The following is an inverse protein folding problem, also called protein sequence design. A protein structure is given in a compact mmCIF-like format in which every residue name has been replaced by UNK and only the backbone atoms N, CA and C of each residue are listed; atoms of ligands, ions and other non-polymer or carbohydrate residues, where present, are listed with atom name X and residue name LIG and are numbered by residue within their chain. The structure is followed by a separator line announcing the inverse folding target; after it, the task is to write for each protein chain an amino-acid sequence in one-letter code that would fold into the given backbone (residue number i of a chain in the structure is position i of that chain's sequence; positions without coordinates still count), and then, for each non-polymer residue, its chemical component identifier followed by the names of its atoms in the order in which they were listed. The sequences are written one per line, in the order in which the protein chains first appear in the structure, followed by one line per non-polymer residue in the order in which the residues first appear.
data_IF_999559171742
#
_entry.id   IF_999559171742
#
_cell.length_a   1.000
_cell.length_b   1.000
_cell.length_c   1.000
_cell.angle_alpha   90.00
_cell.angle_beta   90.00
_cell.angle_gamma   90.00
#
_symmetry.space_group_name_H-M   'P 1'
#
loop_
_entity.id
_entity.type
_entity.pdbx_description
1 polymer ?
#
# COMPACT_ATOMS: atom_id res chain seq x y z
N UNK A 1 -52.59 -49.30 80.06
CA UNK A 1 -51.21 -48.67 79.48
C UNK A 1 -51.54 -47.74 78.83
N UNK A 2 -51.07 -46.38 79.14
CA UNK A 2 -51.46 -44.89 79.09
C UNK A 2 -49.85 -44.24 78.72
N UNK A 3 -49.68 -43.93 77.38
CA UNK A 3 -47.86 -43.79 77.04
C UNK A 3 -48.12 -42.74 75.46
N UNK A 4 -49.14 -42.86 75.30
CA UNK A 4 -49.02 -42.96 73.63
C UNK A 4 -49.64 -42.01 72.86
N UNK A 5 -50.29 -41.05 73.37
CA UNK A 5 -50.80 -39.61 72.27
C UNK A 5 -50.16 -38.44 72.91
N UNK A 6 -49.67 -38.05 73.77
CA UNK A 6 -49.10 -36.39 73.92
C UNK A 6 -47.98 -35.99 72.93
N UNK A 7 -47.43 -36.86 71.94
CA UNK A 7 -46.12 -36.72 71.17
C UNK A 7 -46.85 -36.18 69.52
N UNK A 8 -48.17 -36.10 69.35
CA UNK A 8 -48.36 -35.41 67.95
C UNK A 8 -48.78 -34.16 67.93
N UNK A 9 -49.63 -33.72 68.68
CA UNK A 9 -50.38 -32.08 68.81
C UNK A 9 -49.57 -31.01 68.95
N UNK A 10 -48.08 -31.58 69.49
CA UNK A 10 -46.79 -30.32 69.54
C UNK A 10 -46.18 -29.98 67.75
N UNK A 11 -46.15 -31.46 67.21
CA UNK A 11 -45.44 -31.29 66.09
C UNK A 11 -46.60 -30.34 64.87
N UNK A 12 -47.34 -30.38 64.94
CA UNK A 12 -48.43 -29.82 63.61
C UNK A 12 -48.62 -28.87 64.13
N UNK A 13 -47.98 -27.48 64.86
CA UNK A 13 -48.54 -26.31 65.39
C UNK A 13 -46.79 -25.43 64.62
N UNK A 14 -45.79 -26.29 64.64
CA UNK A 14 -44.39 -25.59 64.01
C UNK A 14 -44.26 -25.77 62.57
N UNK A 15 -45.24 -26.76 61.52
CA UNK A 15 -45.16 -26.69 59.84
C UNK A 15 -44.95 -26.10 59.25
N UNK A 16 -46.27 -24.86 59.46
CA UNK A 16 -46.44 -24.03 58.96
C UNK A 16 -45.71 -22.65 58.83
N UNK A 17 -45.10 -22.44 59.66
CA UNK A 17 -43.56 -21.58 59.92
C UNK A 17 -42.58 -22.07 59.26
N UNK A 18 -42.21 -23.38 59.35
CA UNK A 18 -40.82 -23.67 58.98
C UNK A 18 -41.18 -23.95 57.40
N UNK A 19 -41.70 -23.69 56.34
CA UNK A 19 -42.60 -24.00 55.07
C UNK A 19 -42.54 -22.45 54.89
N UNK A 20 -42.98 -21.48 55.23
CA UNK A 20 -42.90 -19.72 55.28
C UNK A 20 -41.12 -19.31 55.41
N UNK A 21 -40.62 -19.95 55.96
CA UNK A 21 -39.28 -19.34 56.41
C UNK A 21 -38.44 -19.93 55.21
N UNK A 22 -38.70 -21.17 54.80
CA UNK A 22 -37.70 -21.99 53.30
C UNK A 22 -38.01 -21.60 52.50
N UNK A 23 -39.61 -20.93 52.25
CA UNK A 23 -39.90 -20.15 50.80
C UNK A 23 -39.42 -19.02 50.52
N UNK A 24 -39.80 -18.09 52.22
CA UNK A 24 -38.94 -17.01 51.84
C UNK A 24 -37.23 -16.85 51.27
N UNK A 25 -36.86 -17.74 52.20
CA UNK A 25 -35.45 -18.23 52.24
C UNK A 25 -34.79 -18.66 50.57
N UNK A 26 -35.80 -19.67 49.92
CA UNK A 26 -35.00 -19.70 49.07
C UNK A 26 -35.04 -18.36 48.02
N UNK A 27 -36.61 -17.24 48.09
CA UNK A 27 -36.95 -16.35 47.06
C UNK A 27 -35.57 -15.31 47.21
N UNK A 28 -35.09 -15.09 48.80
CA UNK A 28 -34.11 -14.16 49.08
C UNK A 28 -32.96 -14.31 47.95
N UNK A 29 -32.04 -15.77 48.31
CA UNK A 29 -30.72 -16.30 47.32
C UNK A 29 -31.49 -16.59 45.86
N UNK A 30 -32.40 -16.62 45.21
CA UNK A 30 -32.95 -16.34 43.76
C UNK A 30 -33.00 -14.84 43.13
N UNK A 31 -33.08 -14.04 44.68
CA UNK A 31 -33.49 -12.91 44.08
C UNK A 31 -31.73 -12.18 44.05
N UNK A 32 -30.72 -13.06 45.07
CA UNK A 32 -29.35 -12.35 45.26
C UNK A 32 -28.62 -12.40 43.95
N UNK A 33 -29.01 -14.14 43.91
CA UNK A 33 -28.21 -14.81 42.59
C UNK A 33 -28.34 -14.05 41.44
N UNK A 34 -29.77 -13.75 40.99
CA UNK A 34 -29.97 -13.03 39.30
C UNK A 34 -29.69 -11.23 40.17
N UNK A 35 -29.59 -10.66 41.21
CA UNK A 35 -29.03 -9.69 41.06
C UNK A 35 -27.88 -9.93 40.95
N UNK A 36 -26.96 -10.67 41.31
CA UNK A 36 -25.11 -10.89 41.29
C UNK A 36 -24.97 -10.86 39.66
N UNK A 37 -25.82 -12.24 39.27
CA UNK A 37 -25.53 -12.53 37.58
C UNK A 37 -25.99 -11.63 36.81
N UNK A 38 -26.95 -10.28 36.94
CA UNK A 38 -27.13 -9.24 36.96
C UNK A 38 -25.66 -8.13 36.33
N UNK A 39 -25.27 -7.84 37.97
CA UNK A 39 -24.36 -7.01 38.19
C UNK A 39 -23.12 -7.72 37.29
N UNK A 40 -22.65 -8.96 37.71
CA UNK A 40 -21.55 -9.21 36.96
C UNK A 40 -21.97 -9.27 35.25
N UNK A 41 -23.02 -9.54 34.60
CA UNK A 41 -22.62 -9.25 33.32
C UNK A 41 -22.77 -8.12 32.66
N UNK A 42 -23.46 -6.99 33.35
CA UNK A 42 -23.71 -5.73 33.23
C UNK A 42 -21.96 -5.11 33.70
N UNK A 43 -21.19 -5.73 34.51
CA UNK A 43 -19.90 -5.36 34.39
C UNK A 43 -18.77 -6.37 33.41
N UNK A 44 -19.35 -7.14 33.10
CA UNK A 44 -18.74 -7.68 31.48
C UNK A 44 -18.85 -6.99 30.58
N UNK A 45 -20.13 -6.53 30.50
CA UNK A 45 -20.67 -6.01 29.31
C UNK A 45 -19.87 -4.83 29.19
N UNK A 46 -19.78 -3.95 30.23
CA UNK A 46 -19.08 -2.60 30.15
C UNK A 46 -17.57 -2.85 30.10
N UNK A 47 -16.96 -3.42 30.69
CA UNK A 47 -15.16 -3.77 30.73
C UNK A 47 -15.05 -4.06 29.17
N UNK A 48 -15.89 -5.39 28.64
CA UNK A 48 -15.54 -5.33 26.71
C UNK A 48 -16.33 -4.13 25.87
N UNK A 49 -17.28 -3.26 26.42
CA UNK A 49 -17.41 -1.72 25.87
C UNK A 49 -16.15 -0.92 25.74
N UNK A 50 -15.41 -1.17 26.82
CA UNK A 50 -14.10 -0.11 27.38
C UNK A 50 -13.10 -0.94 26.81
N UNK A 51 -12.85 -2.01 26.76
CA UNK A 51 -12.20 -2.63 25.33
C UNK A 51 -12.06 -1.97 24.10
N UNK A 52 -13.57 -2.44 23.35
CA UNK A 52 -13.22 -2.53 22.25
C UNK A 52 -13.17 -0.79 21.99
N UNK A 53 -13.61 0.31 22.66
CA UNK A 53 -13.61 1.81 22.52
C UNK A 53 -11.68 1.91 22.13
N UNK A 54 -11.18 1.67 23.21
CA UNK A 54 -9.67 1.47 23.32
C UNK A 54 -9.27 1.41 21.90
N UNK A 55 -9.39 -0.18 21.78
CA UNK A 55 -8.89 -0.49 20.22
C UNK A 55 -9.11 0.41 19.01
N UNK A 56 -10.39 0.61 18.94
CA UNK A 56 -11.27 1.68 18.05
C UNK A 56 -10.71 2.93 18.01
N UNK A 57 -9.77 3.18 19.31
CA UNK A 57 -9.21 4.26 19.14
C UNK A 57 -7.85 4.64 18.97
N UNK A 58 -6.98 3.34 19.27
CA UNK A 58 -5.98 2.99 18.77
C UNK A 58 -5.85 2.89 17.45
N UNK A 59 -6.73 1.95 16.71
CA UNK A 59 -6.44 2.12 15.04
C UNK A 59 -7.05 3.10 14.48
N UNK A 60 -8.01 4.11 15.23
CA UNK A 60 -7.91 5.06 14.31
C UNK A 60 -6.65 5.90 14.63
N UNK A 61 -6.25 6.42 15.68
CA UNK A 61 -4.93 6.96 15.84
C UNK A 61 -4.00 6.51 15.10
N UNK A 62 -4.12 5.14 14.89
CA UNK A 62 -2.71 4.49 14.00
C UNK A 62 -3.09 5.14 12.45
N UNK A 63 -4.35 4.63 11.80
CA UNK A 63 -4.60 4.76 10.70
C UNK A 63 -4.51 6.79 10.48
N UNK A 64 -4.49 7.67 11.32
CA UNK A 64 -4.13 9.20 11.23
C UNK A 64 -2.66 9.29 10.89
N UNK A 65 -2.32 8.70 11.80
CA UNK A 65 -0.76 8.78 12.07
C UNK A 65 -0.11 7.92 10.18
N UNK A 66 -0.72 7.27 10.01
CA UNK A 66 -0.23 6.61 8.56
C UNK A 66 -0.43 7.78 7.77
N UNK A 67 -2.41 7.92 7.60
CA UNK A 67 -2.38 9.12 6.49
C UNK A 67 -1.44 9.87 6.81
N UNK A 68 -0.86 10.77 7.57
CA UNK A 68 -0.09 11.99 8.11
C UNK A 68 1.67 11.70 7.81
N UNK A 69 1.83 10.96 7.96
CA UNK A 69 3.19 10.21 7.21
C UNK A 69 3.70 10.47 5.68
N UNK A 70 2.59 9.70 4.95
CA UNK A 70 2.30 9.73 4.10
C UNK A 70 1.91 10.81 3.29
N UNK A 71 1.08 11.99 3.74
CA UNK A 71 1.23 13.06 3.27
C UNK A 71 2.57 14.04 3.21
N UNK A 72 2.78 13.88 4.54
CA UNK A 72 4.39 14.35 4.65
C UNK A 72 5.20 13.78 3.72
N UNK A 73 5.48 12.82 3.54
CA UNK A 73 6.51 12.16 2.72
C UNK A 73 5.92 12.49 1.46
N UNK A 74 4.89 12.91 0.71
CA UNK A 74 4.69 12.78 -0.70
C UNK A 74 5.18 14.22 -0.86
N UNK A 75 4.57 15.22 0.52
CA UNK A 75 5.19 16.51 0.62
C UNK A 75 6.21 17.13 -0.03
N UNK A 76 7.28 15.77 1.05
CA UNK A 76 8.76 15.79 0.96
C UNK A 76 9.35 16.20 -0.96
N UNK A 77 8.34 14.80 -0.71
CA UNK A 77 8.76 14.12 -2.54
C UNK A 77 8.35 15.46 -3.77
N UNK A 78 7.64 16.02 -3.68
CA UNK A 78 7.06 16.79 -4.31
C UNK A 78 7.94 17.91 -4.62
N UNK A 79 8.37 18.56 -3.51
CA UNK A 79 9.66 19.24 -3.60
C UNK A 79 11.08 18.99 -3.86
N UNK A 80 11.10 17.37 -3.42
CA UNK A 80 12.47 16.85 -3.90
C UNK A 80 12.51 16.85 -5.51
N UNK A 81 11.20 16.60 -6.19
CA UNK A 81 11.16 16.13 -7.50
C UNK A 81 10.91 17.53 -7.79
N UNK A 82 10.40 19.02 -7.58
CA UNK A 82 10.67 20.00 -8.39
C UNK A 82 12.07 20.45 -8.48
N UNK A 83 12.79 20.63 -7.26
CA UNK A 83 14.53 20.97 -7.07
C UNK A 83 15.20 20.26 -8.28
N UNK A 84 14.65 18.81 -8.51
CA UNK A 84 15.19 17.97 -9.56
C UNK A 84 15.14 18.39 -10.97
N UNK A 85 13.75 18.49 -11.28
CA UNK A 85 13.49 19.63 -12.50
C UNK A 85 14.09 20.79 -12.89
N UNK A 86 14.01 21.38 -11.89
CA UNK A 86 14.55 22.66 -12.26
C UNK A 86 16.12 22.31 -12.85
N UNK A 87 16.87 21.38 -11.75
CA UNK A 87 18.43 20.91 -11.75
C UNK A 87 18.47 20.93 -13.45
N UNK A 88 17.56 19.92 -14.43
CA UNK A 88 17.63 19.10 -15.43
C UNK A 88 17.29 20.16 -16.10
N UNK A 89 16.11 21.53 -16.13
CA UNK A 89 16.50 22.82 -17.24
C UNK A 89 17.25 23.27 -17.02
N UNK A 90 17.89 23.71 -16.24
CA UNK A 90 19.29 24.79 -15.80
C UNK A 90 20.50 23.83 -16.34
N UNK A 91 20.82 23.28 -16.08
CA UNK A 91 21.77 21.99 -16.61
C UNK A 91 22.06 21.14 -17.23
N UNK A 92 20.96 20.70 -18.23
CA UNK A 92 20.38 19.33 -18.65
C UNK A 92 20.55 18.09 -17.79
N UNK A 93 20.86 17.16 -18.80
CA UNK A 93 20.52 15.59 -17.64
C UNK A 93 21.88 15.28 -17.13
N UNK A 94 22.18 14.97 -15.93
CA UNK A 94 23.32 14.93 -15.28
C UNK A 94 23.65 12.93 -15.56
N UNK A 95 22.59 12.40 -16.19
CA UNK A 95 22.27 11.17 -15.70
C UNK A 95 22.22 10.56 -17.76
N UNK A 96 21.90 9.03 -18.15
CA UNK A 96 21.59 8.59 -18.79
C UNK A 96 19.80 8.77 -19.14
N UNK A 97 19.49 8.93 -17.69
CA UNK A 97 18.06 9.05 -17.66
C UNK A 97 18.07 9.92 -16.49
N UNK A 98 16.83 10.78 -16.81
CA UNK A 98 16.57 11.74 -15.77
C UNK A 98 14.72 11.49 -15.29
N UNK A 99 14.59 12.71 -13.85
CA UNK A 99 13.17 12.68 -13.76
C UNK A 99 12.58 13.68 -13.55
N UNK A 100 11.77 14.06 -14.99
CA UNK A 100 10.91 15.41 -14.51
C UNK A 100 10.02 15.42 -14.24
N UNK A 101 9.48 16.58 -12.77
CA UNK A 101 8.30 17.21 -12.29
C UNK A 101 7.11 17.34 -13.30
N UNK A 102 6.18 17.17 -13.08
CA UNK A 102 4.97 17.50 -14.07
C UNK A 102 3.68 17.06 -13.43
N UNK A 103 2.48 17.80 -14.02
CA UNK A 103 1.35 17.92 -13.32
C UNK A 103 0.03 17.52 -14.70
N UNK A 104 -0.95 17.10 -14.06
CA UNK A 104 -2.22 16.72 -15.26
C UNK A 104 -1.69 15.91 -16.14
N UNK A 105 -2.05 16.48 -17.36
CA UNK A 105 -1.80 15.92 -18.68
C UNK A 105 -0.02 16.48 -19.14
N UNK A 106 0.27 17.16 -18.97
CA UNK A 106 1.28 17.37 -19.24
C UNK A 106 2.46 16.40 -19.43
N UNK A 107 3.40 16.41 -20.38
CA UNK A 107 4.48 15.70 -21.17
C UNK A 107 5.48 16.42 -21.00
N UNK A 108 6.68 16.20 -20.75
CA UNK A 108 7.82 17.32 -20.47
C UNK A 108 8.74 16.73 -22.13
N UNK A 109 9.39 17.98 -22.39
CA UNK A 109 10.23 17.35 -23.73
C UNK A 109 11.25 16.63 -23.70
N UNK A 110 11.42 15.68 -24.60
CA UNK A 110 12.15 14.66 -24.49
C UNK A 110 12.05 13.20 -23.54
N UNK A 111 10.50 13.27 -22.92
CA UNK A 111 9.78 12.03 -22.06
C UNK A 111 10.09 10.84 -23.35
N UNK A 112 10.95 10.05 -22.89
CA UNK A 112 11.16 8.08 -23.12
C UNK A 112 9.67 7.81 -23.47
N UNK A 113 9.22 7.69 -25.04
CA UNK A 113 8.43 6.71 -25.36
C UNK A 113 8.35 5.22 -24.88
N UNK A 114 7.74 5.21 -23.89
CA UNK A 114 8.02 3.36 -23.18
C UNK A 114 7.10 2.23 -23.90
N UNK A 115 6.13 2.71 -24.57
CA UNK A 115 5.13 2.01 -25.08
C UNK A 115 4.12 3.11 -25.69
N UNK A 116 2.98 2.15 -26.13
CA UNK A 116 1.75 2.65 -27.02
C UNK A 116 0.59 1.99 -26.32
N UNK A 117 -0.77 2.55 -26.56
CA UNK A 117 -1.91 2.31 -25.67
C UNK A 117 -2.55 1.71 -26.99
N UNK A 118 -4.20 1.10 -26.86
CA UNK A 118 -4.57 0.13 -28.21
C UNK A 118 -4.45 1.56 -29.19
N UNK A 119 -5.45 2.61 -28.88
CA UNK A 119 -5.08 3.45 -29.92
C UNK A 119 -3.92 4.25 -31.09
N UNK A 120 -2.86 3.37 -30.45
CA UNK A 120 -1.62 3.96 -30.73
C UNK A 120 -1.13 5.55 -30.23
N UNK A 121 -1.93 5.80 -29.27
CA UNK A 121 -1.39 7.02 -28.29
C UNK A 121 0.05 6.70 -27.92
N UNK A 122 1.02 7.40 -27.49
CA UNK A 122 2.00 7.35 -27.01
C UNK A 122 1.97 7.18 -25.23
N UNK A 123 2.13 6.24 -24.66
CA UNK A 123 3.11 6.10 -23.20
C UNK A 123 3.90 6.34 -22.67
N UNK A 124 4.19 6.66 -21.64
CA UNK A 124 5.04 7.39 -20.59
C UNK A 124 5.48 6.38 -19.76
N UNK A 125 6.73 6.68 -18.96
CA UNK A 125 6.99 6.08 -17.52
C UNK A 125 6.40 6.88 -16.63
N UNK A 126 5.89 7.02 -15.76
CA UNK A 126 5.56 7.70 -14.31
C UNK A 126 5.65 7.46 -13.03
N UNK A 127 6.26 8.16 -12.46
CA UNK A 127 6.07 7.74 -10.66
C UNK A 127 5.91 8.35 -9.99
N UNK A 128 5.63 8.14 -8.65
CA UNK A 128 5.06 8.97 -7.45
C UNK A 128 5.47 8.32 -6.10
N UNK A 129 5.55 9.31 -5.44
CA UNK A 129 5.44 8.93 -4.03
C UNK A 129 4.18 8.31 -3.20
N UNK A 130 4.24 6.84 -2.89
CA UNK A 130 3.12 6.10 -2.25
C UNK A 130 3.20 5.50 -1.04
N UNK A 131 3.00 5.05 -0.09
CA UNK A 131 3.36 4.91 1.22
C UNK A 131 4.51 4.22 1.41
N UNK A 132 5.42 5.27 1.35
CA UNK A 132 6.32 4.85 1.62
C UNK A 132 7.89 4.82 0.64
N UNK A 133 7.01 4.35 -0.44
CA UNK A 133 8.00 4.07 -1.40
C UNK A 133 7.96 5.00 -2.55
N UNK A 134 8.93 4.96 -3.89
CA UNK A 134 8.55 5.06 -5.52
C UNK A 134 7.89 4.40 -5.93
N UNK A 135 6.46 4.66 -6.21
CA UNK A 135 5.97 3.60 -7.58
C UNK A 135 5.58 4.37 -9.03
N UNK A 136 5.22 3.50 -9.54
CA UNK A 136 5.60 4.03 -10.87
C UNK A 136 4.46 3.28 -11.59
N UNK A 137 3.98 3.99 -12.80
CA UNK A 137 2.78 3.29 -14.00
C UNK A 137 3.48 3.64 -15.63
N UNK A 138 2.08 3.97 -16.02
CA UNK A 138 2.24 4.67 -17.07
C UNK A 138 1.46 6.22 -17.16
N UNK A 139 2.11 7.13 -17.66
CA UNK A 139 1.39 8.23 -18.34
C UNK A 139 1.03 8.34 -19.67
N UNK A 140 0.09 9.37 -19.96
CA UNK A 140 -0.54 9.84 -21.15
C UNK A 140 -1.49 10.80 -20.95
N UNK A 141 -1.42 11.84 -22.68
CA UNK A 141 -1.78 13.08 -22.92
C UNK A 141 -3.75 12.43 -22.77
N UNK A 142 -3.90 11.24 -22.87
CA UNK A 142 -5.56 11.61 -22.87
C UNK A 142 -6.34 10.51 -21.71
N UNK A 143 -4.96 10.48 -20.95
CA UNK A 143 -5.83 9.94 -19.39
C UNK A 143 -6.11 11.60 -18.99
N UNK A 144 -7.34 11.34 -17.58
CA UNK A 144 -8.14 11.97 -16.74
C UNK A 144 -6.77 12.88 -15.98
N UNK A 145 -6.37 12.61 -15.37
CA UNK A 145 -5.13 12.54 -14.43
C UNK A 145 -3.83 13.19 -14.64
N UNK A 146 -3.56 12.23 -16.23
CA UNK A 146 -2.44 12.64 -16.64
C UNK A 146 -1.68 11.36 -16.57
N UNK A 147 -2.08 10.59 -15.53
CA UNK A 147 -0.93 9.62 -14.93
C UNK A 147 -1.71 8.43 -14.17
N UNK A 148 -0.97 7.13 -13.79
CA UNK A 148 -1.52 6.05 -13.23
C UNK A 148 -0.45 5.05 -12.99
N UNK A 149 -0.52 4.43 -11.55
CA UNK A 149 0.28 3.52 -11.02
C UNK A 149 -0.21 2.68 -10.64
N UNK A 150 0.48 1.37 -10.50
CA UNK A 150 -0.16 -0.11 -10.35
C UNK A 150 0.13 -0.47 -8.42
N UNK A 151 -0.85 -0.69 -7.55
CA UNK A 151 -0.36 -0.78 -6.33
C UNK A 151 -1.86 -1.89 -5.70
N UNK A 152 -1.07 -3.01 -5.23
CA UNK A 152 -2.14 -4.02 -4.75
C UNK A 152 -3.12 -4.50 -5.37
N UNK A 153 -2.69 -4.80 -7.04
CA UNK A 153 -3.63 -5.57 -7.61
C UNK A 153 -4.88 -4.21 -8.40
N UNK A 154 -4.50 -3.36 -8.17
CA UNK A 154 -5.52 -1.33 -8.22
C UNK A 154 -4.65 -0.71 -9.21
N UNK A 155 -5.40 0.19 -10.11
CA UNK A 155 -4.68 1.01 -10.70
C UNK A 155 -5.17 2.42 -9.79
N UNK A 156 -4.50 3.47 -9.96
CA UNK A 156 -4.69 4.48 -9.34
C UNK A 156 -4.09 5.94 -10.09
N UNK A 157 -4.87 6.47 -10.37
CA UNK A 157 -4.85 8.03 -11.16
C UNK A 157 -4.10 8.74 -10.09
N UNK A 158 -3.39 9.49 -10.89
CA UNK A 158 -2.33 10.99 -9.63
C UNK A 158 -2.34 11.77 -11.35
N UNK A 159 -2.38 12.77 -10.64
CA UNK A 159 -2.20 13.96 -10.98
C UNK A 159 -0.77 14.81 -10.95
N UNK A 160 -0.17 14.56 -9.86
CA UNK A 160 1.26 15.19 -9.52
C UNK A 160 2.61 14.06 -9.60
N UNK A 161 3.43 14.08 -10.73
CA UNK A 161 4.65 12.57 -11.05
C UNK A 161 5.58 13.40 -11.24
N UNK A 162 6.47 12.70 -11.41
CA UNK A 162 7.64 12.60 -12.59
C UNK A 162 7.48 11.70 -13.65
N UNK A 163 7.88 12.26 -14.85
CA UNK A 163 8.33 11.22 -16.22
C UNK A 163 9.36 11.27 -16.27
N UNK A 164 9.60 9.95 -16.59
CA UNK A 164 11.41 9.04 -17.10
C UNK A 164 11.23 10.24 -18.57
N UNK A 165 12.37 10.49 -18.73
CA UNK A 165 12.99 11.70 -19.88
C UNK A 165 14.46 10.81 -20.09
N UNK A 166 14.64 10.16 -21.43
CA UNK A 166 16.40 9.76 -21.59
C UNK A 166 16.16 10.43 -22.73
N UNK A 167 17.67 10.27 -23.78
CA UNK A 167 17.54 10.15 -25.11
C UNK A 167 17.40 8.73 -25.21
N UNK A 168 17.09 8.57 -26.30
CA UNK A 168 16.77 7.01 -26.77
C UNK A 168 17.49 6.04 -27.64
N UNK A 169 19.10 7.01 -28.06
CA UNK A 169 19.92 6.23 -27.93
C UNK A 169 20.98 5.30 -26.93
N UNK A 170 20.61 6.16 -25.49
CA UNK A 170 21.41 5.43 -24.52
C UNK A 170 20.73 4.79 -23.66
N UNK A 171 19.13 4.66 -24.06
CA UNK A 171 18.33 3.00 -23.49
C UNK A 171 17.89 2.16 -24.56
N UNK A 172 17.56 0.72 -24.00
CA UNK A 172 16.88 0.46 -25.05
C UNK A 172 15.98 -0.68 -24.44
N UNK A 173 15.63 -1.76 -25.00
CA UNK A 173 14.98 -2.64 -24.16
C UNK A 173 15.10 -4.52 -24.17
N UNK A 174 15.44 -4.76 -23.04
CA UNK A 174 15.71 -5.74 -23.14
C UNK A 174 14.68 -6.78 -22.92
N UNK A 175 14.34 -8.20 -23.49
CA UNK A 175 13.88 -9.68 -23.22
C UNK A 175 14.28 -10.15 -21.75
N UNK A 176 12.81 -10.28 -20.59
CA UNK A 176 12.90 -10.06 -19.70
C UNK A 176 11.89 -11.42 -18.89
N UNK A 177 12.27 -12.48 -18.30
CA UNK A 177 10.87 -13.64 -17.79
C UNK A 177 11.34 -13.43 -16.58
N UNK A 178 10.37 -14.43 -16.21
CA UNK A 178 10.07 -14.94 -14.45
C UNK A 178 10.83 -16.20 -14.64
N UNK A 179 11.23 -16.32 -13.16
CA UNK A 179 12.00 -15.28 -12.44
C UNK A 179 13.05 -14.43 -12.51
N UNK A 180 12.73 -12.76 -12.14
CA UNK A 180 13.67 -12.39 -12.45
C UNK A 180 14.89 -12.22 -11.41
N UNK A 181 15.94 -11.90 -12.20
CA UNK A 181 17.03 -11.55 -11.39
C UNK A 181 17.66 -10.25 -12.15
N UNK A 182 18.10 -9.16 -10.93
CA UNK A 182 19.33 -8.01 -11.48
C UNK A 182 20.26 -8.87 -11.88
N UNK A 183 20.75 -8.26 -12.98
CA UNK A 183 22.39 -8.41 -13.50
C UNK A 183 22.14 -7.45 -14.96
N UNK A 184 23.78 -7.31 -15.57
CA UNK A 184 23.56 -6.62 -16.65
C UNK A 184 23.00 -7.48 -17.93
N UNK A 185 22.30 -6.70 -18.15
CA UNK A 185 21.18 -7.28 -19.78
C UNK A 185 22.23 -6.88 -21.09
N UNK A 186 22.97 -8.09 -21.61
CA UNK A 186 23.85 -7.67 -23.20
C UNK A 186 24.53 -6.54 -22.69
N UNK A 187 25.28 -6.38 -21.27
CA UNK A 187 26.36 -5.21 -21.17
C UNK A 187 25.14 -4.00 -20.62
N UNK A 188 23.92 -4.14 -20.37
CA UNK A 188 23.23 -2.50 -20.26
C UNK A 188 23.03 -3.02 -18.47
N UNK A 189 22.75 -1.80 -18.18
CA UNK A 189 22.49 -1.87 -16.86
C UNK A 189 20.97 -1.62 -16.64
N UNK A 190 20.05 -1.95 -16.04
CA UNK A 190 18.81 -1.88 -15.51
C UNK A 190 19.14 -0.28 -15.02
N UNK A 191 17.12 0.03 -15.76
CA UNK A 191 17.12 1.50 -14.78
C UNK A 191 16.01 0.56 -13.94
N UNK A 192 16.38 1.40 -12.18
CA UNK A 192 15.39 1.50 -11.66
C UNK A 192 14.48 3.40 -11.86
N UNK A 193 13.58 2.77 -11.47
CA UNK A 193 11.84 3.45 -11.90
C UNK A 193 11.83 4.21 -10.57
N UNK A 194 12.19 3.28 -9.21
CA UNK A 194 11.35 3.35 -7.88
C UNK A 194 12.08 2.64 -6.64
N UNK A 195 11.29 2.42 -5.57
CA UNK A 195 11.47 1.42 -4.60
C UNK A 195 10.32 1.20 -4.00
N UNK A 196 10.43 0.19 -3.16
CA UNK A 196 8.86 -0.26 -2.00
C UNK A 196 9.47 0.57 -0.76
N UNK A 197 8.67 0.60 0.17
CA UNK A 197 8.57 1.28 1.71
C UNK A 197 9.64 0.60 2.30
N UNK A 198 10.31 -0.73 2.16
CA UNK A 198 12.02 -1.09 2.86
C UNK A 198 12.98 -0.53 2.19
N UNK A 199 12.69 0.04 0.51
CA UNK A 199 14.12 0.35 -0.11
C UNK A 199 14.09 -0.78 -1.18
N UNK A 200 13.30 -1.76 -1.00
CA UNK A 200 13.76 -2.83 -2.36
C UNK A 200 13.51 -2.12 -4.05
N UNK A 201 14.68 -2.58 -4.75
CA UNK A 201 14.24 -1.41 -6.12
C UNK A 201 13.58 -2.30 -6.58
N UNK A 202 12.49 -1.28 -7.75
CA UNK A 202 11.65 -1.63 -8.87
C UNK A 202 12.14 -1.06 -10.23
N UNK A 203 12.25 -2.48 -10.92
CA UNK A 203 13.23 -1.66 -12.00
C UNK A 203 11.58 -1.39 -13.59
N UNK A 204 12.00 -0.82 -14.20
CA UNK A 204 11.48 -0.28 -15.57
C UNK A 204 10.89 -1.56 -16.41
N UNK A 205 10.15 -1.94 -16.25
CA UNK A 205 9.39 -2.87 -17.43
C UNK A 205 7.97 -2.36 -18.38
N UNK A 206 7.71 -3.15 -19.51
CA UNK A 206 6.77 -3.13 -20.52
C UNK A 206 6.45 -4.46 -20.90
N UNK A 207 5.33 -4.64 -20.95
CA UNK A 207 4.24 -5.53 -21.29
C UNK A 207 3.52 -5.56 -22.21
N UNK A 208 3.35 -6.09 -23.67
CA UNK A 208 2.29 -6.44 -24.60
C UNK A 208 0.70 -6.57 -23.93
N UNK A 209 -0.14 -6.20 -23.92
CA UNK A 209 -1.33 -7.03 -23.43
C UNK A 209 -2.10 -6.02 -24.25
N UNK A 210 -3.46 -6.80 -24.32
CA UNK A 210 -4.81 -6.03 -24.88
C UNK A 210 -4.23 -5.30 -26.44
N UNK A 211 -3.66 -5.31 -27.25
CA UNK A 211 -3.08 -4.39 -28.21
C UNK A 211 -2.51 -3.13 -28.42
N UNK A 212 -1.94 -3.17 -26.97
CA UNK A 212 -0.94 -1.97 -26.66
C UNK A 212 0.22 -2.84 -25.77
N UNK A 213 1.40 -1.50 -25.89
CA UNK A 213 2.28 -2.21 -24.91
C UNK A 213 2.19 -1.21 -23.79
N UNK A 214 2.44 -1.58 -22.49
CA UNK A 214 2.19 -0.87 -21.36
C UNK A 214 3.16 -1.28 -20.32
N UNK A 215 4.20 0.00 -20.31
CA UNK A 215 4.90 0.21 -19.41
C UNK A 215 4.26 -0.12 -17.74
N UNK A 216 5.32 -0.56 -17.12
CA UNK A 216 4.60 -0.88 -15.82
C UNK A 216 6.23 -1.47 -15.09
N UNK A 217 5.74 -2.02 -13.86
CA UNK A 217 7.20 -2.55 -12.93
C UNK A 217 7.41 -3.95 -12.51
N UNK A 218 9.10 -4.08 -12.54
CA UNK A 218 8.89 -5.78 -12.35
C UNK A 218 10.05 -5.53 -11.26
N UNK A 219 10.64 -6.45 -9.97
CA UNK A 219 11.49 -6.91 -9.30
C UNK A 219 12.01 -8.14 -9.03
N UNK A 220 12.63 -8.56 -7.97
CA UNK A 220 13.37 -10.08 -8.21
C UNK A 220 12.33 -10.42 -6.89
N UNK A 221 11.22 -9.44 -6.43
CA UNK A 221 10.05 -10.54 -5.21
C UNK A 221 8.71 -10.40 -6.28
N UNK A 222 8.74 -9.94 -7.49
CA UNK A 222 7.63 -9.84 -8.01
C UNK A 222 7.59 -11.15 -9.37
N UNK A 223 6.48 -11.35 -9.41
CA UNK A 223 5.76 -12.78 -10.22
C UNK A 223 6.17 -12.61 -12.10
N UNK A 224 6.65 -11.15 -12.41
CA UNK A 224 6.63 -10.79 -14.01
C UNK A 224 7.09 -8.99 -13.75
N UNK A 225 6.37 -9.02 -15.11
CA UNK A 225 5.86 -7.57 -15.38
C UNK A 225 4.61 -6.49 -14.61
N UNK A 226 4.21 -6.20 -13.50
CA UNK A 226 3.15 -5.34 -13.20
C UNK A 226 2.79 -4.12 -14.03
N UNK A 227 1.88 -4.76 -14.91
CA UNK A 227 1.32 -3.13 -15.79
C UNK A 227 0.13 -2.94 -15.50
N UNK A 228 -0.25 -1.89 -15.63
CA UNK A 228 -1.64 -1.18 -15.46
C UNK A 228 -2.76 -1.16 -16.95
N UNK A 229 -3.63 -1.84 -16.69
CA UNK A 229 -4.98 -1.72 -17.56
C UNK A 229 -6.47 -1.59 -17.01
N UNK A 230 -7.30 -0.71 -17.79
CA UNK A 230 -8.50 -1.27 -17.57
C UNK A 230 -8.97 -1.04 -16.10
N UNK A 231 -8.54 -0.04 -15.03
CA UNK A 231 -8.68 -0.09 -13.56
C UNK A 231 -7.84 -1.37 -12.76
N UNK A 232 -7.23 -1.92 -13.29
CA UNK A 232 -6.23 -3.52 -12.62
C UNK A 232 -5.44 -3.42 -13.38
N UNK A 233 -4.61 -4.38 -12.05
CA UNK A 233 -3.11 -4.68 -12.06
C UNK A 233 -2.74 -5.73 -12.71
N UNK A 234 -2.24 -6.07 -14.21
CA UNK A 234 -1.80 -7.98 -14.68
C UNK A 234 0.01 -8.15 -14.25
N UNK A 235 -0.30 -8.98 -13.59
CA UNK A 235 1.63 -9.92 -13.70
C UNK A 235 1.35 -10.78 -15.52
N UNK A 236 2.94 -10.15 -16.08
CA UNK A 236 2.46 -10.74 -17.31
C UNK A 236 4.02 -11.34 -17.48
N UNK A 237 4.42 -12.83 -17.54
CA UNK A 237 5.27 -13.19 -17.63
C UNK A 237 6.25 -13.02 -18.61
N UNK A 238 6.32 -12.48 -20.11
CA UNK A 238 6.72 -12.06 -20.99
C UNK A 238 6.95 -10.86 -21.22
N UNK A 239 8.06 -10.42 -20.99
CA UNK A 239 8.57 -8.77 -20.90
C UNK A 239 9.80 -7.95 -21.08
N UNK A 240 9.91 -7.08 -20.87
CA UNK A 240 11.62 -6.22 -21.37
C UNK A 240 11.03 -5.35 -20.46
N UNK A 241 12.56 -5.07 -19.75
CA UNK A 241 13.21 -4.33 -18.81
C UNK A 241 13.67 -3.73 -19.66
N UNK A 242 13.98 -2.16 -19.45
CA UNK A 242 14.59 -0.96 -19.65
C UNK A 242 16.19 -1.03 -19.43
N UNK A 243 16.88 -1.05 -20.13
CA UNK A 243 18.60 -0.88 -19.51
C UNK A 243 18.82 0.44 -20.24
N UNK A 244 20.40 0.83 -19.81
CA UNK A 244 21.27 1.99 -19.99
C UNK A 244 22.08 1.62 -20.53
N UNK A 245 23.31 1.85 -21.26
CA UNK A 245 24.69 1.66 -21.67
C UNK A 245 25.49 3.02 -20.38
N UNK A 246 26.57 1.70 -20.39
CA UNK A 246 27.76 2.88 -19.69
C UNK A 246 28.04 3.82 -20.48
N UNK A 247 27.00 4.96 -20.79
CA UNK A 247 27.77 5.82 -21.47
C UNK A 247 29.26 6.13 -20.74
N UNK A 248 30.35 6.19 -22.12
CA UNK A 248 31.75 6.97 -21.62
C UNK A 248 31.91 8.50 -20.75
N UNK A 249 30.82 8.92 -20.67
CA UNK A 249 30.56 10.47 -20.47
C UNK A 249 31.13 10.53 -18.89
N UNK A 250 31.08 9.30 -17.93
CA UNK A 250 31.92 9.14 -16.96
C UNK A 250 33.48 9.55 -16.70
N UNK A 251 33.84 8.63 -18.25
CA UNK A 251 35.54 9.00 -18.17
C UNK A 251 35.87 10.54 -18.98
N UNK A 252 35.12 11.21 -19.41
CA UNK A 252 35.52 12.47 -19.90
C UNK A 252 35.22 13.39 -19.39
N UNK A 253 34.01 13.34 -18.03
CA UNK A 253 34.38 14.10 -16.92
C UNK A 253 35.73 14.12 -15.72
N UNK A 254 36.07 13.16 -15.75
CA UNK A 254 36.64 12.53 -14.64
C UNK A 254 38.32 12.85 -15.66
N UNK A 255 38.53 12.99 -16.70
CA UNK A 255 39.54 13.94 -17.62
C UNK A 255 39.57 15.29 -17.38
N UNK A 256 38.63 16.11 -17.10
CA UNK A 256 38.46 17.51 -16.90
C UNK A 256 38.89 18.04 -15.72
N UNK A 257 38.45 16.99 -14.45
CA UNK A 257 38.91 17.35 -13.38
C UNK A 257 40.21 17.35 -12.80
N UNK A 258 40.64 16.83 -13.83
CA UNK A 258 42.45 16.43 -13.49
C UNK A 258 43.34 17.40 -13.88
N UNK A 259 43.01 18.28 -14.62
CA UNK A 259 43.62 19.82 -15.71
C UNK A 259 43.75 20.88 -14.71
#
# INVERSE_FOLDING_TARGET
MAQLVLGAAALTTLAPHVGEVVMVCTRFTNYILAYITYQLRTKVAHTVSQAISILTKAVQTARDRHHEAQNVGFQTWIRKAAERSQLYYERGPSRPVAWVFTHGTEIPRGALVCGEDIDGSPLYVCRTFHRGGIHFGKAGRGFKKGAMFGYEGKEHEIEFYEVLVADASVVRWETASYPFYVRKFNGGTLVEGGNEHDGSPLFIARAYYWGGTHPGKTSVVLKGADITFAGKEYVLNDFQVLVHGETEYASILAVEELD
#
